data_IF_406386450293
#
_entry.id   IF_406386450293
#
_cell.length_a   1.000
_cell.length_b   1.000
_cell.length_c   1.000
_cell.angle_alpha   90.00
_cell.angle_beta   90.00
_cell.angle_gamma   90.00
#
_symmetry.space_group_name_H-M   'P 1'
#
loop_
_entity.id
_entity.type
_entity.pdbx_description
1 polymer ?
#
# COMPACT_ATOMS: atom_id res chain seq x y z
N UNK A 1 -3.22 3.51 21.91
CA UNK A 1 -2.16 2.94 20.74
C UNK A 1 -2.39 3.40 20.00
N UNK A 2 -1.26 3.95 19.09
CA UNK A 2 -1.37 5.31 17.85
C UNK A 2 -1.18 4.45 16.81
N UNK A 3 -2.62 5.04 16.07
CA UNK A 3 -3.16 4.03 14.96
C UNK A 3 -1.98 3.96 13.54
N UNK A 4 -1.27 5.01 13.17
CA UNK A 4 -0.16 5.37 12.47
C UNK A 4 0.95 4.54 12.72
N UNK A 5 1.11 4.56 14.00
CA UNK A 5 2.71 3.62 14.39
C UNK A 5 2.19 2.08 14.11
N UNK A 6 1.07 2.25 14.34
CA UNK A 6 0.32 0.17 14.31
C UNK A 6 0.47 0.04 12.67
N UNK A 7 -0.25 1.02 11.75
CA UNK A 7 0.02 0.45 10.24
C UNK A 7 1.26 0.35 9.79
N UNK A 8 2.19 1.50 10.54
CA UNK A 8 3.54 1.30 9.49
C UNK A 8 4.23 0.01 10.37
N UNK A 9 4.43 -0.01 11.48
CA UNK A 9 4.76 -1.49 11.78
C UNK A 9 4.14 -2.37 10.96
N UNK A 10 3.27 -2.55 10.82
CA UNK A 10 2.45 -3.73 10.33
C UNK A 10 3.32 -3.99 8.92
N UNK A 11 3.11 -2.56 8.01
CA UNK A 11 3.84 -2.59 6.37
C UNK A 11 5.06 -2.64 6.78
N UNK A 12 5.85 -2.61 7.41
CA UNK A 12 7.35 -2.63 7.60
C UNK A 12 7.66 -4.25 7.63
N UNK A 13 6.75 -4.59 8.29
CA UNK A 13 6.92 -6.54 8.77
C UNK A 13 6.64 -7.30 7.21
N UNK A 14 6.68 -6.43 6.25
CA UNK A 14 5.87 -7.16 4.97
C UNK A 14 7.05 -7.23 4.15
N UNK A 15 7.71 -8.24 3.50
CA UNK A 15 8.92 -8.29 2.81
C UNK A 15 8.54 -8.15 1.41
N UNK A 16 8.23 -6.92 0.76
CA UNK A 16 8.34 -5.89 -0.07
C UNK A 16 9.01 -5.99 -1.19
N UNK A 17 10.06 -6.55 -1.16
CA UNK A 17 11.48 -5.92 -2.37
C UNK A 17 10.82 -6.14 -3.67
N UNK A 18 10.75 -5.15 -4.23
CA UNK A 18 10.94 -4.93 -5.50
C UNK A 18 10.72 -5.77 -6.44
N UNK A 19 9.43 -6.47 -7.42
CA UNK A 19 8.29 -5.81 -7.41
C UNK A 19 7.11 -6.39 -6.54
N UNK A 20 7.45 -7.06 -5.56
CA UNK A 20 6.11 -7.91 -4.69
C UNK A 20 6.28 -6.98 -3.79
N UNK A 21 4.71 -7.06 -3.68
CA UNK A 21 3.74 -6.42 -3.20
C UNK A 21 4.17 -6.65 -1.41
N UNK A 22 4.47 -8.14 -1.29
CA UNK A 22 3.88 -8.02 0.34
C UNK A 22 3.02 -8.64 0.93
N UNK A 23 1.42 -8.05 0.37
CA UNK A 23 0.32 -7.96 0.90
C UNK A 23 0.24 -6.77 1.16
N UNK A 24 1.14 -5.47 1.28
CA UNK A 24 1.06 -4.27 1.52
C UNK A 24 -0.50 -3.73 1.02
N UNK A 25 -0.86 -3.72 -0.63
CA UNK A 25 -1.68 -3.29 -0.99
C UNK A 25 -2.77 -3.63 -0.36
N UNK A 26 -3.05 -5.01 -0.32
CA UNK A 26 -4.67 -5.87 0.49
C UNK A 26 -4.94 -5.36 1.88
N UNK A 27 -3.61 -4.89 2.72
CA UNK A 27 -4.16 -4.23 4.18
C UNK A 27 -4.43 -2.84 3.45
N UNK A 28 -4.29 -2.09 2.60
CA UNK A 28 -4.23 -0.56 2.43
C UNK A 28 -5.82 -0.67 2.39
N UNK A 29 -6.09 -2.10 0.74
CA UNK A 29 -7.63 -1.82 0.42
C UNK A 29 -8.85 -2.15 1.51
N UNK A 30 -8.63 -3.03 1.95
CA UNK A 30 -9.54 -3.29 3.04
C UNK A 30 -9.56 -2.33 4.18
N UNK A 31 -8.89 -1.67 4.69
CA UNK A 31 -8.60 -0.50 5.42
C UNK A 31 -9.17 1.09 4.94
N UNK A 32 -9.27 1.10 3.98
CA UNK A 32 -9.82 1.98 2.52
C UNK A 32 -11.27 2.05 2.44
N UNK A 33 -11.80 0.75 2.49
CA UNK A 33 -13.00 0.51 1.71
C UNK A 33 -13.70 0.21 3.25
N UNK A 34 -13.40 -0.02 3.96
CA UNK A 34 -13.92 -0.01 5.76
C UNK A 34 -14.32 1.32 5.58
N UNK A 35 -13.70 2.17 5.09
CA UNK A 35 -13.29 4.01 5.58
C UNK A 35 -14.34 4.57 4.28
N UNK A 36 -14.90 3.76 3.48
CA UNK A 36 -15.81 4.02 2.33
C UNK A 36 -15.23 4.52 1.38
N UNK A 37 -14.07 4.42 0.44
CA UNK A 37 -13.41 4.44 -1.01
C UNK A 37 -13.70 3.41 -1.07
N UNK A 38 -14.13 3.71 -2.85
CA UNK A 38 -13.87 2.49 -3.97
C UNK A 38 -12.79 2.07 -4.43
N UNK A 39 -12.00 0.94 -4.69
CA UNK A 39 -10.59 0.44 -4.67
C UNK A 39 -10.99 -0.31 -6.09
N UNK A 40 -9.93 0.21 -6.45
CA UNK A 40 -10.15 -0.63 -8.17
C UNK A 40 -8.24 -0.89 -8.11
N UNK A 41 -8.53 -2.77 -8.49
CA UNK A 41 -7.38 -3.37 -8.31
C UNK A 41 -6.70 -2.89 -10.11
N UNK A 42 -5.64 -2.80 -10.15
CA UNK A 42 -4.79 -2.40 -11.18
C UNK A 42 -3.52 -3.20 -11.60
N UNK A 43 -3.78 -4.49 -11.80
CA UNK A 43 -2.26 -4.81 -11.82
C UNK A 43 -1.33 -4.96 -13.25
N UNK A 44 -0.24 -4.57 -13.62
CA UNK A 44 -0.02 -4.61 -14.87
C UNK A 44 1.33 -5.09 -14.80
N UNK A 45 1.28 -6.68 -15.30
CA UNK A 45 2.89 -7.90 -15.42
C UNK A 45 3.03 -8.01 -14.30
N UNK A 46 3.76 -7.77 -14.06
CA UNK A 46 4.59 -8.30 -12.10
C UNK A 46 3.98 -7.87 -11.02
N UNK A 47 3.92 -6.10 -11.34
CA UNK A 47 3.71 -5.03 -10.74
C UNK A 47 2.23 -5.05 -9.87
N UNK A 48 1.79 -4.58 -8.77
CA UNK A 48 0.67 -5.15 -8.17
C UNK A 48 0.16 -3.31 -8.26
N UNK A 49 -0.73 -2.94 -8.46
CA UNK A 49 -1.34 -1.14 -8.16
C UNK A 49 -2.65 -1.03 -8.07
N UNK A 50 -3.20 -0.07 -6.94
CA UNK A 50 -5.07 0.34 -6.93
C UNK A 50 -4.71 1.62 -7.39
N UNK A 51 -5.86 1.84 -7.32
CA UNK A 51 -6.05 3.31 -7.32
C UNK A 51 -7.64 3.07 -6.42
N UNK A 52 -7.73 4.10 -5.15
CA UNK A 52 -8.66 3.80 -4.01
C UNK A 52 -9.38 5.56 -4.00
N UNK A 53 -10.31 5.77 -4.36
CA UNK A 53 -11.08 7.11 -4.13
C UNK A 53 -12.61 7.02 -3.57
N UNK A 54 -12.92 8.24 -2.90
CA UNK A 54 -14.03 8.22 -1.74
C UNK A 54 -14.40 10.05 -2.55
N UNK A 55 -15.38 10.05 -3.07
CA UNK A 55 -16.53 11.41 -3.47
C UNK A 55 -16.85 11.11 -4.74
N UNK A 56 -16.59 11.98 -5.71
CA UNK A 56 -17.19 11.78 -7.29
C UNK A 56 -17.09 13.03 -8.43
N UNK A 57 -17.35 14.14 -7.39
CA UNK A 57 -17.08 15.74 -7.63
C UNK A 57 -16.14 16.99 -7.27
N UNK A 58 -15.52 16.96 -8.30
CA UNK A 58 -14.91 18.71 -7.58
C UNK A 58 -13.03 18.53 -7.46
N UNK A 59 -12.40 19.02 -7.56
CA UNK A 59 -11.07 19.07 -7.04
C UNK A 59 -10.61 17.85 -6.55
N UNK A 60 -9.39 16.99 -7.04
CA UNK A 60 -9.37 15.64 -7.07
C UNK A 60 -7.74 15.79 -5.91
N UNK A 61 -7.83 15.76 -4.49
CA UNK A 61 -6.72 15.34 -3.84
C UNK A 61 -6.14 13.50 -3.90
N UNK A 62 -4.91 13.98 -4.45
CA UNK A 62 -4.17 12.53 -4.59
C UNK A 62 -3.04 12.11 -3.61
N UNK A 63 -3.01 10.71 -2.55
CA UNK A 63 -2.26 10.60 -1.79
C UNK A 63 -1.68 9.26 -3.07
N UNK A 64 0.20 9.56 -3.52
CA UNK A 64 0.57 8.36 -4.23
C UNK A 64 1.71 8.69 -3.31
N UNK A 65 2.42 6.99 -3.25
CA UNK A 65 3.66 6.43 -2.76
C UNK A 65 3.33 5.18 -3.84
N UNK A 66 4.56 4.39 -2.65
CA UNK A 66 5.04 3.04 -3.03
C UNK A 66 4.60 2.07 -1.71
N UNK A 67 4.62 0.58 -2.07
CA UNK A 67 4.78 -0.33 -0.84
C UNK A 67 5.92 -1.15 -1.19
N UNK A 68 6.51 -1.30 -2.71
CA UNK A 68 8.11 -1.98 -2.66
C UNK A 68 9.39 -0.79 -1.69
N UNK A 69 9.65 -1.51 -1.84
CA UNK A 69 11.57 -1.52 -0.79
C UNK A 69 12.61 -2.05 -2.02
N UNK A 70 14.00 -1.73 -1.31
CA UNK A 70 14.99 -1.89 -1.83
C UNK A 70 15.56 -3.06 -1.17
N UNK A 71 16.27 -4.24 -1.52
CA UNK A 71 16.79 -5.20 -0.66
C UNK A 71 17.91 -4.63 0.62
N UNK A 72 18.27 -5.78 1.47
CA UNK A 72 18.06 -5.18 2.74
C UNK A 72 19.80 -5.14 2.86
N UNK A 73 20.21 -5.27 1.64
CA UNK A 73 21.92 -6.00 1.84
C UNK A 73 22.14 -7.39 2.35
N UNK A 74 24.05 -7.52 2.91
CA UNK A 74 23.76 -8.84 3.44
C UNK A 74 23.75 -8.57 4.90
N UNK A 75 23.36 -9.81 6.02
CA UNK A 75 22.89 -9.91 7.12
C UNK A 75 24.07 -10.33 7.63
N UNK A 76 25.13 -10.74 7.26
CA UNK A 76 26.33 -11.22 7.83
C UNK A 76 27.48 -10.28 8.08
N UNK A 77 27.49 -9.21 7.62
CA UNK A 77 28.82 -8.32 7.17
C UNK A 77 29.47 -8.12 8.60
#
# INVERSE_FOLDING_TARGET
>A
MEPVLNLCSELIRRESVTPVDGGCQALLISRLEDSGFNCVDLPFGEVSNFWAERGGAGPLLVFAGHTDVVPTGPLDA
#
